data_IF_969232533815
#
_entry.id   IF_969232533815
#
_cell.length_a   1.000
_cell.length_b   1.000
_cell.length_c   1.000
_cell.angle_alpha   90.00
_cell.angle_beta   90.00
_cell.angle_gamma   90.00
#
_symmetry.space_group_name_H-M   'P 1'
#
loop_
_entity.id
_entity.type
_entity.pdbx_description
1 polymer ?
#
# COMPACT_ATOMS: atom_id res chain seq x y z
N UNK A 1 -20.35 11.46 -49.30
CA UNK A 1 -22.01 10.67 -49.39
C UNK A 1 -21.71 9.26 -48.20
N UNK A 2 -22.05 9.87 -46.84
CA UNK A 2 -21.86 9.10 -45.52
C UNK A 2 -22.79 7.97 -45.91
N UNK A 3 -21.67 6.54 -45.93
CA UNK A 3 -22.17 5.37 -45.83
C UNK A 3 -22.60 4.44 -44.82
N UNK A 4 -23.32 3.69 -44.43
CA UNK A 4 -23.60 2.86 -42.81
C UNK A 4 -23.43 1.78 -43.01
N UNK A 5 -22.52 0.89 -42.71
CA UNK A 5 -22.65 -0.76 -42.85
C UNK A 5 -22.97 -1.17 -41.29
N UNK A 6 -24.21 -2.24 -41.73
CA UNK A 6 -24.64 -2.66 -40.52
C UNK A 6 -24.28 -3.99 -40.18
N UNK A 7 -23.71 -4.59 -38.94
CA UNK A 7 -22.50 -5.52 -38.68
C UNK A 7 -23.96 -6.88 -38.14
N UNK A 8 -24.03 -7.70 -38.21
CA UNK A 8 -24.61 -9.26 -37.21
C UNK A 8 -23.55 -10.30 -37.05
N UNK A 9 -23.33 -10.29 -35.79
CA UNK A 9 -22.16 -11.45 -35.54
C UNK A 9 -21.35 -11.67 -36.16
N UNK A 10 -20.26 -10.48 -36.46
CA UNK A 10 -19.24 -10.36 -36.89
C UNK A 10 -19.24 -9.90 -38.63
N UNK A 11 -20.12 -10.14 -39.24
CA UNK A 11 -20.40 -10.17 -40.65
C UNK A 11 -21.18 -8.81 -40.98
N UNK A 12 -21.04 -8.04 -42.35
CA UNK A 12 -21.66 -7.05 -42.58
C UNK A 12 -22.83 -7.49 -43.41
N UNK A 13 -23.72 -7.08 -43.16
CA UNK A 13 -25.50 -7.43 -43.38
C UNK A 13 -25.84 -6.84 -44.51
N UNK A 14 -26.21 -5.77 -44.53
CA UNK A 14 -26.28 -4.55 -45.01
C UNK A 14 -25.07 -3.49 -44.89
N UNK A 15 -25.53 -2.53 -46.40
CA UNK A 15 -24.86 -1.43 -46.24
C UNK A 15 -25.65 -0.55 -47.31
N UNK A 16 -25.54 1.09 -47.06
CA UNK A 16 -26.35 2.01 -47.65
C UNK A 16 -26.12 3.43 -47.15
N UNK A 17 -27.09 4.71 -47.48
CA UNK A 17 -27.42 5.76 -47.16
C UNK A 17 -28.09 5.32 -46.16
N UNK A 18 -28.63 6.35 -45.07
CA UNK A 18 -29.74 6.11 -43.46
C UNK A 18 -30.91 6.24 -44.75
N UNK A 19 -31.54 6.79 -45.81
CA UNK A 19 -32.65 7.00 -46.29
C UNK A 19 -32.93 5.95 -46.66
N UNK A 20 -31.81 5.00 -47.37
CA UNK A 20 -32.36 3.88 -48.46
C UNK A 20 -32.39 2.25 -47.52
N UNK A 21 -31.24 2.51 -46.61
CA UNK A 21 -31.86 1.55 -45.11
C UNK A 21 -33.19 1.41 -44.34
N UNK A 22 -33.01 3.03 -44.06
CA UNK A 22 -34.44 3.14 -43.15
C UNK A 22 -36.00 2.55 -44.25
N UNK A 23 -35.86 2.44 -45.04
CA UNK A 23 -36.96 2.23 -46.42
C UNK A 23 -36.87 1.00 -46.51
N UNK A 24 -35.70 0.27 -46.59
CA UNK A 24 -35.22 -1.44 -46.75
C UNK A 24 -36.09 -1.80 -45.87
N UNK A 25 -36.57 -1.81 -44.88
CA UNK A 25 -36.95 -2.76 -43.35
C UNK A 25 -36.66 -3.91 -43.20
N UNK A 26 -34.90 -3.66 -43.37
CA UNK A 26 -33.76 -4.68 -43.15
C UNK A 26 -33.49 -4.51 -41.59
N UNK A 27 -32.51 -4.96 -41.64
CA UNK A 27 -31.68 -5.17 -39.90
C UNK A 27 -31.02 -3.88 -38.97
N UNK A 28 -30.85 -2.95 -40.30
CA UNK A 28 -31.06 -1.26 -39.51
C UNK A 28 -32.05 -0.88 -39.21
N UNK A 29 -33.30 -0.94 -39.92
CA UNK A 29 -34.49 -0.74 -39.76
C UNK A 29 -35.51 -1.24 -38.37
N UNK A 30 -34.84 -2.44 -37.99
CA UNK A 30 -35.85 -3.14 -37.13
C UNK A 30 -34.78 -2.46 -35.58
N UNK A 31 -33.47 -2.51 -35.49
CA UNK A 31 -32.78 -1.68 -34.89
C UNK A 31 -33.17 -0.36 -34.27
N UNK A 32 -33.10 0.86 -35.52
CA UNK A 32 -33.88 1.98 -35.45
C UNK A 32 -35.57 2.07 -34.75
N UNK A 33 -36.36 0.65 -35.14
CA UNK A 33 -37.60 0.84 -34.46
C UNK A 33 -37.37 0.35 -32.88
N UNK A 34 -36.68 -0.48 -32.87
CA UNK A 34 -36.28 -1.08 -31.27
C UNK A 34 -35.99 0.13 -30.73
N UNK A 35 -34.35 0.90 -30.73
CA UNK A 35 -34.63 2.08 -29.92
C UNK A 35 -35.95 3.36 -30.00
N UNK A 36 -36.56 3.75 -31.46
CA UNK A 36 -37.62 4.28 -31.01
C UNK A 36 -38.61 3.82 -30.37
N UNK A 37 -39.27 2.35 -30.36
CA UNK A 37 -40.20 1.68 -29.73
C UNK A 37 -39.50 1.82 -27.80
N UNK A 38 -38.79 2.51 -27.59
CA UNK A 38 -38.16 2.00 -26.18
C UNK A 38 -38.19 3.08 -24.81
N UNK A 39 -39.37 4.02 -25.59
CA UNK A 39 -40.48 4.97 -24.30
C UNK A 39 -41.27 4.37 -24.28
N UNK A 40 -41.84 2.79 -24.23
CA UNK A 40 -42.56 2.22 -23.65
C UNK A 40 -42.50 1.03 -23.96
N UNK A 41 -41.74 0.39 -22.57
CA UNK A 41 -41.40 -1.16 -21.64
C UNK A 41 -40.80 -2.36 -22.64
N UNK A 42 -39.81 -2.85 -21.86
CA UNK A 42 -38.74 -3.83 -22.07
C UNK A 42 -39.24 -5.66 -22.62
N UNK A 43 -37.98 -5.84 -22.95
CA UNK A 43 -37.87 -7.18 -23.50
C UNK A 43 -38.60 -7.86 -24.14
N UNK A 44 -38.17 -8.57 -25.05
CA UNK A 44 -38.01 -9.93 -26.15
C UNK A 44 -37.21 -9.79 -26.57
N UNK A 45 -36.07 -10.78 -26.05
CA UNK A 45 -35.24 -11.34 -27.13
C UNK A 45 -36.07 -12.28 -27.81
N UNK A 46 -36.26 -11.96 -29.32
CA UNK A 46 -36.72 -13.25 -30.18
C UNK A 46 -35.67 -13.38 -30.93
N UNK A 47 -35.20 -14.87 -31.34
CA UNK A 47 -34.79 -15.81 -31.96
C UNK A 47 -35.40 -15.83 -33.40
N UNK A 48 -34.55 -15.44 -34.34
CA UNK A 48 -35.43 -15.75 -36.12
C UNK A 48 -34.73 -16.76 -36.43
N UNK A 49 -34.78 -17.32 -37.19
CA UNK A 49 -34.11 -18.34 -38.09
C UNK A 49 -32.95 -18.39 -39.30
N UNK A 50 -31.22 -19.16 -39.06
CA UNK A 50 -30.93 -18.62 -39.86
C UNK A 50 -30.81 -19.28 -41.54
N UNK A 51 -30.99 -18.12 -42.58
CA UNK A 51 -31.27 -18.71 -43.91
C UNK A 51 -29.33 -19.07 -44.50
N UNK A 52 -29.70 -20.05 -45.37
CA UNK A 52 -28.04 -20.77 -45.69
C UNK A 52 -27.04 -20.30 -46.36
N UNK A 53 -25.82 -19.77 -46.22
CA UNK A 53 -24.94 -19.36 -46.95
C UNK A 53 -24.43 -19.81 -48.11
N UNK A 54 -24.52 -19.80 -49.13
CA UNK A 54 -24.32 -19.52 -50.78
C UNK A 54 -24.38 -17.96 -51.27
N UNK A 55 -22.77 -17.68 -50.82
CA UNK A 55 -22.18 -16.91 -51.98
C UNK A 55 -21.21 -16.29 -50.76
N UNK A 56 -19.43 -16.47 -51.24
CA UNK A 56 -18.90 -16.01 -50.55
C UNK A 56 -17.80 -14.81 -52.03
N UNK A 57 -17.56 -14.02 -51.82
CA UNK A 57 -16.62 -13.24 -52.08
C UNK A 57 -16.57 -11.70 -51.57
N UNK A 58 -15.54 -11.24 -50.90
CA UNK A 58 -15.23 -10.19 -50.37
C UNK A 58 -14.31 -9.91 -49.30
N UNK A 59 -13.39 -10.35 -48.62
CA UNK A 59 -12.70 -10.12 -47.53
C UNK A 59 -12.25 -8.41 -48.06
N UNK A 60 -12.96 -7.60 -47.08
CA UNK A 60 -13.01 -6.50 -46.90
C UNK A 60 -11.68 -6.05 -45.83
N UNK A 61 -10.22 -5.67 -46.48
CA UNK A 61 -9.31 -5.27 -45.06
C UNK A 61 -9.54 -4.08 -44.55
N UNK A 62 -9.70 -4.22 -43.07
CA UNK A 62 -10.26 -3.32 -42.40
C UNK A 62 -8.80 -2.64 -42.11
N UNK A 63 -8.05 -1.16 -42.39
CA UNK A 63 -7.50 -0.66 -42.24
C UNK A 63 -7.13 -0.15 -40.57
N UNK A 64 -6.33 -0.69 -40.02
CA UNK A 64 -6.39 -0.41 -38.64
C UNK A 64 -5.63 0.92 -38.03
N UNK A 65 -6.07 2.12 -37.47
CA UNK A 65 -5.65 3.31 -37.07
C UNK A 65 -4.58 2.87 -36.90
N UNK A 66 -3.79 3.27 -37.34
CA UNK A 66 -1.97 3.40 -37.13
C UNK A 66 -1.56 3.33 -35.62
N UNK A 67 -1.49 2.26 -34.97
CA UNK A 67 -0.53 1.70 -34.05
C UNK A 67 0.21 3.08 -33.59
N UNK A 68 0.28 4.21 -34.04
CA UNK A 68 1.28 5.33 -33.44
C UNK A 68 0.30 6.13 -32.58
N UNK A 69 -0.80 6.49 -33.44
CA UNK A 69 -1.72 6.89 -32.93
C UNK A 69 -2.76 6.54 -31.39
N UNK A 70 -2.94 4.87 -31.29
CA UNK A 70 -3.16 4.46 -29.75
C UNK A 70 -2.45 4.41 -29.42
N UNK A 71 -0.90 4.73 -29.37
CA UNK A 71 0.52 4.44 -28.99
C UNK A 71 0.34 6.10 -28.03
N UNK A 72 0.06 6.81 -28.47
CA UNK A 72 0.20 8.47 -28.57
C UNK A 72 -1.00 8.90 -27.76
N UNK A 73 -2.03 8.08 -27.63
CA UNK A 73 -3.71 8.26 -27.10
C UNK A 73 -2.82 7.74 -25.49
N UNK A 74 -2.19 6.14 -25.19
CA UNK A 74 -2.26 5.43 -24.17
C UNK A 74 -0.78 6.20 -23.58
N UNK A 75 0.28 6.90 -24.03
CA UNK A 75 0.88 7.46 -23.39
C UNK A 75 0.14 8.88 -22.77
N UNK A 76 -0.37 9.46 -23.45
CA UNK A 76 -1.60 10.56 -22.68
C UNK A 76 -2.28 10.40 -21.94
N UNK A 77 -3.00 8.93 -21.60
CA UNK A 77 -3.40 8.50 -20.60
C UNK A 77 -2.72 8.11 -19.15
N UNK A 78 -1.56 7.52 -19.48
CA UNK A 78 -0.34 7.01 -18.56
C UNK A 78 0.24 8.04 -18.17
N UNK A 79 0.01 9.15 -18.97
CA UNK A 79 0.77 10.87 -18.18
C UNK A 79 -0.64 11.42 -17.26
N UNK A 80 -1.71 11.56 -18.19
CA UNK A 80 -2.44 12.20 -17.04
C UNK A 80 -2.98 11.32 -16.03
N UNK A 81 -2.60 9.74 -15.73
CA UNK A 81 -2.99 8.89 -14.66
C UNK A 81 -1.50 9.46 -13.52
N UNK A 82 -0.49 9.52 -14.21
CA UNK A 82 0.57 9.92 -13.44
C UNK A 82 0.38 11.21 -12.65
N UNK A 83 -0.31 12.12 -13.59
CA UNK A 83 -0.37 13.70 -12.52
C UNK A 83 -1.65 13.88 -11.89
N UNK A 84 -2.43 12.67 -12.31
CA UNK A 84 -3.42 12.90 -10.61
C UNK A 84 -3.45 12.02 -9.21
N UNK A 85 -1.88 11.26 -9.56
CA UNK A 85 -0.92 10.79 -8.71
C UNK A 85 -0.06 11.52 -8.46
N UNK A 86 0.23 12.38 -7.74
CA UNK A 86 0.87 13.08 -7.00
C UNK A 86 0.72 13.16 -5.68
N UNK A 87 1.30 12.63 -4.93
CA UNK A 87 0.88 11.66 -3.60
C UNK A 87 1.89 13.34 -2.71
N UNK A 88 0.42 14.30 -2.25
CA UNK A 88 1.33 14.99 -1.53
C UNK A 88 2.25 14.43 -0.39
N UNK A 89 3.43 13.91 -0.21
CA UNK A 89 3.79 13.57 1.16
C UNK A 89 3.97 14.54 2.36
N UNK A 90 3.49 14.13 3.00
CA UNK A 90 3.50 15.01 4.43
C UNK A 90 5.34 15.54 4.87
N UNK A 91 5.50 16.35 4.90
CA UNK A 91 7.17 17.14 4.84
C UNK A 91 7.00 17.16 6.30
N UNK A 92 7.82 16.62 7.32
CA UNK A 92 7.52 17.20 8.71
C UNK A 92 7.77 16.18 9.63
N UNK A 93 7.68 16.26 11.01
CA UNK A 93 7.69 15.83 12.08
C UNK A 93 6.74 14.59 11.96
N UNK A 94 7.12 13.47 12.55
CA UNK A 94 6.07 12.20 12.44
C UNK A 94 5.28 12.28 14.00
N UNK A 95 3.97 12.79 13.93
CA UNK A 95 3.55 12.51 15.23
C UNK A 95 3.44 11.00 16.14
N UNK A 96 3.69 11.54 17.23
CA UNK A 96 3.83 10.60 18.39
C UNK A 96 3.09 9.44 18.53
N UNK A 97 1.18 9.93 18.23
CA UNK A 97 0.39 9.15 17.93
C UNK A 97 0.45 7.78 17.13
N UNK A 98 1.36 7.75 16.54
CA UNK A 98 1.51 6.98 15.11
C UNK A 98 2.43 6.24 16.13
N UNK A 99 3.49 6.39 16.48
CA UNK A 99 4.19 5.25 17.06
C UNK A 99 3.60 4.61 18.08
N UNK A 100 2.66 5.47 19.05
CA UNK A 100 1.99 4.85 19.92
C UNK A 100 0.91 4.07 19.53
N UNK A 101 0.22 4.15 17.70
CA UNK A 101 -0.76 3.31 17.42
C UNK A 101 0.25 1.90 17.04
N UNK A 102 1.37 2.19 16.45
CA UNK A 102 2.51 0.93 16.26
C UNK A 102 2.26 -0.05 18.05
N UNK A 103 2.93 0.44 18.43
CA UNK A 103 3.34 -0.02 19.81
C UNK A 103 1.51 -0.78 20.65
N UNK A 104 0.57 0.33 20.21
CA UNK A 104 -0.67 -0.59 20.58
C UNK A 104 -1.35 -1.88 19.58
N UNK A 105 -1.01 -1.99 18.72
CA UNK A 105 -0.52 -2.80 17.58
C UNK A 105 -0.33 -4.37 18.40
N UNK A 106 1.35 -4.20 18.63
CA UNK A 106 2.02 -5.03 19.13
C UNK A 106 1.54 -6.03 20.74
N UNK A 107 0.79 -4.94 21.20
CA UNK A 107 0.19 -5.30 22.65
C UNK A 107 1.12 -4.83 23.94
N UNK A 108 0.35 -4.70 25.07
CA UNK A 108 1.35 -4.43 26.25
C UNK A 108 2.44 -5.95 26.66
N UNK A 109 1.53 -6.74 26.65
CA UNK A 109 2.14 -8.31 27.12
C UNK A 109 3.60 -8.52 26.40
N UNK A 110 3.43 -8.50 24.53
CA UNK A 110 4.34 -8.83 23.97
C UNK A 110 6.08 -7.66 23.85
N UNK A 111 4.99 -6.45 24.35
CA UNK A 111 6.17 -5.23 24.14
C UNK A 111 7.01 -5.19 25.67
N UNK A 112 6.23 -5.53 26.34
CA UNK A 112 7.08 -5.69 27.96
C UNK A 112 8.05 -6.95 27.78
N UNK A 113 7.89 -8.26 27.58
CA UNK A 113 8.02 -9.61 27.22
C UNK A 113 9.62 -8.80 26.56
N UNK A 114 9.89 -7.99 25.61
CA UNK A 114 10.44 -7.81 24.69
C UNK A 114 11.70 -6.99 25.18
N UNK A 115 11.22 -5.78 25.89
CA UNK A 115 12.27 -4.94 26.67
C UNK A 115 13.01 -5.74 27.82
N UNK A 116 11.90 -6.50 28.54
CA UNK A 116 12.26 -7.52 29.85
C UNK A 116 13.80 -8.50 29.35
N UNK A 117 13.52 -9.06 28.53
CA UNK A 117 14.73 -10.03 27.45
C UNK A 117 15.75 -8.67 27.36
N UNK A 118 15.75 -7.74 26.81
CA UNK A 118 17.06 -6.71 26.23
C UNK A 118 17.05 -6.23 27.86
N UNK A 119 16.83 -5.96 28.40
CA UNK A 119 17.63 -5.59 29.61
C UNK A 119 18.54 -7.03 30.48
N UNK A 120 17.65 -8.09 30.49
CA UNK A 120 18.39 -9.46 30.91
C UNK A 120 19.28 -9.76 30.53
N UNK A 121 19.10 -9.45 29.38
CA UNK A 121 20.62 -9.96 27.95
C UNK A 121 21.85 -8.70 28.46
N UNK A 122 21.56 -8.03 28.42
CA UNK A 122 22.43 -7.12 28.52
C UNK A 122 23.09 -7.05 30.18
N UNK A 123 22.49 -6.88 31.03
CA UNK A 123 22.84 -7.59 32.47
C UNK A 123 23.40 -8.90 32.44
N UNK A 124 23.53 -9.68 31.87
CA UNK A 124 24.42 -11.28 31.54
C UNK A 124 25.43 -10.89 30.71
N UNK A 125 25.10 -9.76 30.16
CA UNK A 125 26.86 -9.59 29.18
C UNK A 125 28.10 -8.97 30.18
N UNK A 126 27.29 -8.38 31.32
CA UNK A 126 28.61 -7.30 31.78
C UNK A 126 29.09 -8.29 33.00
N UNK A 127 28.57 -9.74 33.11
CA UNK A 127 29.31 -10.92 34.09
C UNK A 127 29.63 -11.49 33.37
N UNK A 128 31.09 -11.32 32.65
CA UNK A 128 31.50 -12.13 31.70
C UNK A 128 31.72 -13.52 32.07
N UNK A 129 30.96 -14.72 31.92
CA UNK A 129 30.90 -15.71 31.53
C UNK A 129 30.27 -16.76 31.28
N UNK A 130 30.04 -17.72 29.96
CA UNK A 130 28.60 -18.36 29.84
C UNK A 130 28.35 -17.68 28.38
N UNK A 131 29.11 -18.39 27.46
CA UNK A 131 28.77 -18.44 25.75
C UNK A 131 27.97 -18.85 25.95
N UNK A 132 27.35 -20.35 26.60
CA UNK A 132 26.00 -20.96 26.44
C UNK A 132 24.84 -19.97 26.87
N UNK A 133 24.87 -18.95 27.90
CA UNK A 133 23.72 -18.46 27.92
C UNK A 133 23.32 -17.39 27.14
N UNK A 134 24.35 -16.76 26.65
CA UNK A 134 24.15 -15.54 25.53
C UNK A 134 23.55 -15.99 23.95
N UNK A 135 24.00 -17.54 23.53
CA UNK A 135 23.04 -17.59 22.52
C UNK A 135 21.45 -18.42 22.72
N UNK A 136 21.21 -18.92 24.19
CA UNK A 136 20.01 -18.94 24.58
C UNK A 136 18.94 -17.90 24.67
N UNK A 137 19.40 -17.02 25.37
CA UNK A 137 19.08 -15.35 25.15
C UNK A 137 18.64 -14.55 24.21
N UNK A 138 19.68 -14.87 22.80
CA UNK A 138 20.09 -14.51 21.91
C UNK A 138 18.46 -15.26 21.28
N UNK A 139 18.63 -16.16 21.23
CA UNK A 139 17.54 -17.10 20.14
C UNK A 139 16.40 -16.75 20.68
N UNK A 140 16.04 -16.09 21.91
CA UNK A 140 14.56 -16.31 22.88
C UNK A 140 14.16 -14.94 22.14
N UNK A 141 14.92 -13.97 21.86
CA UNK A 141 15.10 -12.32 21.89
C UNK A 141 13.86 -12.18 20.24
N UNK A 142 14.82 -13.12 19.73
CA UNK A 142 14.51 -13.37 18.23
C UNK A 142 12.82 -13.81 17.57
N UNK A 143 12.35 -14.65 19.00
CA UNK A 143 11.18 -15.58 18.39
C UNK A 143 10.17 -14.25 18.99
N UNK A 144 10.08 -13.84 20.30
CA UNK A 144 9.47 -12.58 20.79
C UNK A 144 9.49 -10.94 19.57
N UNK A 145 10.25 -11.21 18.91
CA UNK A 145 10.41 -9.68 17.86
C UNK A 145 9.93 -9.97 16.60
N UNK A 146 9.61 -11.99 16.52
CA UNK A 146 9.08 -11.80 15.47
C UNK A 146 7.57 -12.21 15.64
N UNK A 147 7.40 -12.67 16.36
CA UNK A 147 5.87 -12.35 17.36
C UNK A 147 5.39 -11.02 17.76
N UNK A 148 5.90 -10.44 17.13
CA UNK A 148 5.45 -8.76 17.66
C UNK A 148 5.28 -8.30 16.32
N UNK A 149 6.30 -8.39 15.13
CA UNK A 149 6.30 -8.27 13.81
C UNK A 149 4.70 -8.88 13.38
N UNK A 150 4.66 -10.57 13.51
CA UNK A 150 3.33 -11.06 13.15
C UNK A 150 2.33 -9.95 13.43
N UNK A 151 2.46 -10.05 14.45
CA UNK A 151 0.89 -9.47 15.27
C UNK A 151 0.38 -7.73 14.48
N UNK A 152 1.91 -7.13 14.70
CA UNK A 152 1.20 -5.88 14.09
C UNK A 152 1.42 -5.65 12.71
N UNK A 153 2.08 -6.66 11.96
CA UNK A 153 1.52 -6.40 10.37
C UNK A 153 0.03 -7.43 10.06
N UNK A 154 -0.27 -8.24 10.66
CA UNK A 154 -1.76 -8.26 10.85
C UNK A 154 -3.01 -7.48 10.87
N UNK A 155 -2.32 -6.80 12.12
CA UNK A 155 -3.76 -5.42 12.52
C UNK A 155 -3.70 -4.47 11.33
N UNK A 156 -2.69 -3.86 11.28
CA UNK A 156 -2.30 -3.30 10.45
C UNK A 156 -3.30 -3.51 8.84
N UNK A 157 -2.29 -4.47 8.28
CA UNK A 157 -2.99 -5.38 7.22
C UNK A 157 -4.46 -5.42 7.26
N UNK A 158 -5.06 -5.92 8.50
CA UNK A 158 -6.54 -6.27 8.10
C UNK A 158 -7.22 -4.46 8.87
N UNK A 159 -6.81 -3.58 9.04
CA UNK A 159 -7.19 -2.25 9.16
C UNK A 159 -7.31 -1.66 7.84
N UNK A 160 -6.31 -1.81 7.15
CA UNK A 160 -5.57 -1.54 5.59
C UNK A 160 -7.51 -1.71 5.00
N UNK A 161 -6.89 -3.33 4.80
CA UNK A 161 -7.97 -3.81 4.07
C UNK A 161 -9.75 -3.56 4.26
N UNK A 162 -10.14 -3.18 5.37
CA UNK A 162 -11.45 -2.83 6.29
C UNK A 162 -11.62 -1.56 5.83
N UNK A 163 -11.23 -0.81 6.10
CA UNK A 163 -10.92 1.13 5.26
C UNK A 163 -10.98 0.74 4.06
N UNK A 164 -10.24 0.07 3.03
CA UNK A 164 -10.57 0.38 1.80
C UNK A 164 -11.67 -0.29 1.00
N UNK A 165 -12.38 -1.48 1.47
CA UNK A 165 -13.61 -1.98 0.80
C UNK A 165 -14.06 -1.68 1.13
N UNK A 166 -14.05 -0.74 2.85
CA UNK A 166 -15.44 0.56 2.73
C UNK A 166 -14.93 1.76 2.60
N UNK A 167 -14.28 1.77 0.92
CA UNK A 167 -14.07 3.47 0.54
C UNK A 167 -14.98 3.78 -0.23
N UNK A 168 -15.76 4.70 -0.56
CA UNK A 168 -16.47 5.11 -1.31
C UNK A 168 -16.20 5.00 -2.97
N UNK A 169 -17.41 4.62 -3.78
CA UNK A 169 -16.61 4.44 -5.28
C UNK A 169 -15.92 5.58 -5.76
N UNK A 170 -16.24 6.92 -5.62
CA UNK A 170 -15.35 7.63 -5.90
C UNK A 170 -14.16 7.73 -5.50
N UNK A 171 -13.59 6.93 -4.21
CA UNK A 171 -11.77 6.55 -3.84
C UNK A 171 -11.22 6.22 -5.18
N UNK A 172 -11.95 5.32 -5.63
CA UNK A 172 -11.43 4.22 -6.53
C UNK A 172 -11.47 5.14 -8.16
N UNK A 173 -12.15 5.97 -8.63
CA UNK A 173 -12.33 6.63 -9.69
C UNK A 173 -10.93 7.40 -9.72
N UNK A 174 -10.51 8.44 -8.50
CA UNK A 174 -9.62 9.16 -7.94
C UNK A 174 -8.27 8.71 -7.59
N UNK A 175 -8.15 7.29 -7.07
CA UNK A 175 -7.45 6.92 -7.06
C UNK A 175 -7.03 5.76 -7.85
N UNK A 176 -5.44 5.53 -9.04
CA UNK A 176 -5.02 4.41 -9.48
C UNK A 176 -4.75 2.76 -8.57
N UNK A 177 -5.43 2.11 -9.10
CA UNK A 177 -5.59 0.71 -8.29
C UNK A 177 -3.80 0.32 -8.68
N UNK A 178 -3.10 0.62 -9.27
CA UNK A 178 -1.74 0.60 -9.00
C UNK A 178 -0.95 1.23 -7.43
N UNK A 179 -1.59 2.08 -7.44
CA UNK A 179 -1.39 2.92 -5.81
C UNK A 179 -1.61 2.32 -4.86
N UNK A 180 -2.96 1.73 -4.79
CA UNK A 180 -3.42 0.76 -3.38
C UNK A 180 -2.66 -0.47 -3.43
N UNK A 181 -2.30 -1.03 -4.73
CA UNK A 181 -1.50 -2.11 -4.97
C UNK A 181 0.17 -2.01 -4.17
N UNK A 182 0.32 -0.44 -4.87
CA UNK A 182 2.16 -0.70 -4.13
C UNK A 182 1.98 -0.21 -2.72
N UNK A 183 0.86 0.89 -2.44
CA UNK A 183 0.79 0.72 -1.10
C UNK A 183 0.61 -0.45 0.26
N UNK A 184 -0.18 -1.19 -0.47
CA UNK A 184 -0.34 -2.74 -0.19
C UNK A 184 1.27 -3.73 0.36
N UNK A 185 1.89 -3.81 -0.91
CA UNK A 185 3.21 -4.49 -1.16
C UNK A 185 4.54 -3.35 -0.29
N UNK A 186 4.62 -2.34 -0.43
CA UNK A 186 5.78 -1.22 -0.21
C UNK A 186 5.63 -0.82 1.65
N UNK A 187 4.31 0.01 1.45
CA UNK A 187 4.65 0.49 2.87
C UNK A 187 4.58 -0.43 3.67
N UNK A 188 3.53 -1.66 4.03
CA UNK A 188 3.52 -2.42 5.04
C UNK A 188 4.80 -3.64 4.89
N UNK A 189 5.47 -3.65 3.53
CA UNK A 189 7.01 -4.38 3.73
C UNK A 189 8.10 -3.04 4.69
N UNK A 190 7.55 -2.08 4.38
CA UNK A 190 8.43 -0.42 5.27
C UNK A 190 8.31 -0.88 7.11
N UNK A 191 6.72 -1.01 7.05
CA UNK A 191 5.95 -1.25 8.54
C UNK A 191 6.68 -2.69 9.10
N UNK A 192 6.76 -3.70 7.75
CA UNK A 192 7.25 -5.23 8.90
C UNK A 192 8.50 -5.21 9.06
N UNK A 193 9.88 -4.23 8.18
CA UNK A 193 10.77 -4.57 8.22
C UNK A 193 11.88 -3.70 8.87
N UNK A 194 11.67 -2.59 8.91
CA UNK A 194 12.07 -1.09 8.89
C UNK A 194 11.76 -0.59 10.18
N UNK A 195 10.55 -0.75 10.84
CA UNK A 195 10.53 0.13 11.87
C UNK A 195 10.78 -0.88 13.24
N UNK A 196 10.56 -1.98 12.62
CA UNK A 196 10.89 -2.57 14.12
C UNK A 196 12.42 -3.05 14.32
N UNK A 197 12.68 -3.40 13.52
CA UNK A 197 14.68 -2.93 13.07
C UNK A 197 15.09 -1.98 13.69
N UNK A 198 14.17 -0.69 13.09
CA UNK A 198 15.30 0.43 14.09
C UNK A 198 14.61 0.87 14.88
N UNK A 199 13.26 0.33 15.98
CA UNK A 199 13.43 0.84 16.90
C UNK A 199 13.88 -0.73 17.85
N UNK A 200 13.87 -1.80 17.64
CA UNK A 200 14.44 -2.38 18.28
C UNK A 200 16.43 -2.40 19.02
N UNK A 201 16.86 -1.52 17.35
CA UNK A 201 18.32 -0.84 17.45
C UNK A 201 18.07 0.40 18.18
N UNK A 202 17.25 1.01 18.16
CA UNK A 202 17.21 2.31 19.16
C UNK A 202 16.78 1.87 20.26
N UNK A 203 16.54 1.10 21.12
CA UNK A 203 16.42 0.38 22.43
C UNK A 203 17.55 -0.42 22.98
N UNK A 204 18.13 -1.49 22.20
CA UNK A 204 19.33 -1.74 22.38
C UNK A 204 20.40 -0.64 23.13
N UNK A 205 20.41 0.55 22.13
CA UNK A 205 21.86 1.12 22.41
C UNK A 205 20.69 2.11 23.31
N UNK A 206 19.66 2.58 23.54
CA UNK A 206 19.47 3.25 24.96
C UNK A 206 19.64 2.36 26.06
N UNK A 207 19.12 1.45 26.35
CA UNK A 207 19.34 0.02 27.38
C UNK A 207 20.67 0.21 27.91
N UNK A 208 21.99 -0.19 26.83
CA UNK A 208 23.18 0.07 26.26
C UNK A 208 23.84 0.84 27.01
N UNK A 209 23.07 2.22 26.69
CA UNK A 209 23.82 3.34 27.78
C UNK A 209 23.64 3.74 29.25
N UNK A 210 22.73 3.19 29.27
CA UNK A 210 21.64 3.03 30.73
C UNK A 210 22.31 2.05 31.41
N UNK A 211 22.61 0.91 30.77
CA UNK A 211 23.75 -0.37 31.86
C UNK A 211 24.91 -0.18 32.06
N UNK A 212 25.46 0.90 31.13
CA UNK A 212 27.22 1.06 31.29
C UNK A 212 27.21 2.62 32.25
N UNK A 213 26.00 3.31 32.50
CA UNK A 213 25.70 4.26 33.30
C UNK A 213 25.82 3.84 34.51
N UNK A 214 24.76 2.93 35.15
CA UNK A 214 24.85 2.21 36.39
C UNK A 214 25.71 1.63 36.78
N UNK A 215 26.47 0.78 35.57
CA UNK A 215 28.37 0.19 35.78
C UNK A 215 28.72 0.34 36.59
N UNK A 216 28.86 2.06 36.08
CA UNK A 216 30.29 3.09 36.34
C UNK A 216 29.94 3.61 37.76
N UNK A 217 28.38 3.78 37.59
CA UNK A 217 27.99 4.27 39.26
C UNK A 217 28.36 3.53 40.24
N UNK A 218 28.03 2.40 40.04
CA UNK A 218 28.48 1.27 41.13
C UNK A 218 30.24 0.80 41.35
N UNK A 219 30.58 1.03 39.99
CA UNK A 219 32.06 0.25 40.30
C UNK A 219 33.12 1.62 40.97
N UNK A 220 32.70 2.65 40.47
CA UNK A 220 33.53 3.94 40.56
C UNK A 220 32.66 5.07 41.84
N UNK A 221 31.85 4.94 42.91
CA UNK A 221 30.82 5.71 43.51
C UNK A 221 32.00 6.68 43.74
N UNK A 222 33.23 6.72 44.04
CA UNK A 222 34.37 7.70 44.20
C UNK A 222 34.04 8.77 43.53
N UNK A 223 34.37 8.92 42.12
CA UNK A 223 33.81 9.99 40.62
C UNK A 223 32.74 10.68 41.10
N UNK A 224 31.78 10.43 41.42
CA UNK A 224 30.86 10.83 41.70
C UNK A 224 30.87 11.73 42.72
N UNK A 225 31.34 11.04 43.75
CA UNK A 225 31.28 12.13 45.38
C UNK A 225 32.52 13.34 44.63
N UNK A 226 33.66 13.26 44.33
CA UNK A 226 34.56 13.82 43.77
C UNK A 226 34.14 14.98 42.77
N UNK A 227 33.67 14.79 41.62
CA UNK A 227 32.65 15.74 40.97
C UNK A 227 31.93 16.60 41.97
N UNK A 228 31.06 15.74 42.53
CA UNK A 228 29.96 16.59 42.63
C UNK A 228 30.87 17.76 43.96
N UNK A 229 32.04 17.19 44.75
CA UNK A 229 32.21 17.83 45.50
C UNK A 229 32.84 19.59 44.76
N UNK A 230 33.47 18.98 43.74
CA UNK A 230 34.59 19.91 42.74
C UNK A 230 33.71 21.48 42.43
N UNK A 231 32.01 20.69 41.69
CA UNK A 231 31.05 21.60 41.67
C UNK A 231 30.95 22.74 42.41
N UNK A 232 30.29 22.20 43.97
CA UNK A 232 30.14 22.57 44.57
C UNK A 232 30.95 23.38 45.45
N UNK A 233 32.18 23.04 45.15
CA UNK A 233 33.29 24.19 46.33
C UNK A 233 33.30 25.86 44.38
N UNK A 234 33.54 25.21 43.42
CA UNK A 234 33.54 26.13 42.21
C UNK A 234 32.27 27.11 42.26
N UNK A 235 30.89 26.54 42.85
CA UNK A 235 29.72 27.00 42.91
C UNK A 235 29.99 28.25 44.30
N UNK A 236 30.27 27.74 45.20
CA UNK A 236 30.40 28.50 46.00
C UNK A 236 31.51 29.85 46.35
N UNK A 237 32.68 29.84 45.04
CA UNK A 237 33.62 30.35 45.43
C UNK A 237 33.36 31.20 43.86
N UNK A 238 32.62 30.55 43.05
CA UNK A 238 32.22 31.96 41.97
C UNK A 238 30.76 32.90 42.64
N UNK A 239 29.96 32.61 43.56
CA UNK A 239 28.80 33.19 44.01
C UNK A 239 29.60 34.26 45.04
N UNK A 240 30.84 34.10 45.41
CA UNK A 240 31.44 35.39 46.21
C UNK A 240 32.01 36.48 45.71
N UNK A 241 32.28 36.72 44.09
CA UNK A 241 32.39 37.68 43.29
C UNK A 241 31.26 38.83 42.67
#
# INVERSE_FOLDING_TARGET
>A
MDQIYVMNKGLIVERGTYKTLTADGGAFSEVLQTFTKTDETPNKYVSSPVPNPKNRTGVIRIKSKSKDSFKKQLKREIKKKKIASNEEAMLGQVKMSVYLLYMKSIGFFLGISIVLFEIAGQACYAVSSFCHSNCSFGSERYRYSILARIKASDDFHFNLVHSVVNAPISFFDSTPIGRIIYRFSHDINGIDEVVPTMFSGFLSMSVSALMVIVVVSVSTPTFINSDCTTFHYIFLYSGKA
#
